data_IF_068714697099
#
_entry.id   IF_068714697099
#
_cell.length_a   1.000
_cell.length_b   1.000
_cell.length_c   1.000
_cell.angle_alpha   90.00
_cell.angle_beta   90.00
_cell.angle_gamma   90.00
#
_symmetry.space_group_name_H-M   'P 1'
#
loop_
_entity.id
_entity.type
_entity.pdbx_description
1 polymer ?
#
# COMPACT_ATOMS: atom_id res chain seq x y z
N UNK A 1 -4.21 25.41 -14.76
CA UNK A 1 -3.67 23.65 -15.04
C UNK A 1 -2.34 23.24 -15.10
N UNK A 2 -1.80 24.36 -16.29
CA UNK A 2 -0.14 23.85 -16.76
C UNK A 2 0.79 24.14 -15.27
N UNK A 3 0.27 25.37 -14.82
CA UNK A 3 1.55 26.06 -14.07
C UNK A 3 1.48 25.06 -12.83
N UNK A 4 0.15 24.57 -12.12
CA UNK A 4 -0.14 24.34 -10.81
C UNK A 4 0.53 22.67 -11.09
N UNK A 5 0.53 21.74 -12.27
CA UNK A 5 0.99 20.72 -12.35
C UNK A 5 2.75 21.05 -12.13
N UNK A 6 3.33 21.89 -13.03
CA UNK A 6 4.65 21.95 -12.79
C UNK A 6 4.93 22.29 -11.36
N UNK A 7 3.64 23.17 -10.62
CA UNK A 7 4.65 23.64 -9.44
C UNK A 7 4.01 22.35 -8.31
N UNK A 8 3.49 21.84 -8.93
CA UNK A 8 3.12 19.96 -8.12
C UNK A 8 4.66 18.88 -8.45
N UNK A 9 5.10 18.98 -9.42
CA UNK A 9 6.02 18.38 -9.71
C UNK A 9 7.53 18.51 -8.88
N UNK A 10 7.18 20.33 -9.04
CA UNK A 10 8.72 20.83 -8.43
C UNK A 10 8.40 20.52 -6.23
N UNK A 11 7.09 20.61 -6.23
CA UNK A 11 6.92 20.10 -4.73
C UNK A 11 7.15 19.03 -3.93
N UNK A 12 6.92 17.96 -5.24
CA UNK A 12 6.27 16.81 -4.72
C UNK A 12 4.64 16.64 -5.10
N UNK A 13 4.64 15.14 -5.48
CA UNK A 13 2.84 14.88 -5.70
C UNK A 13 2.17 14.32 -4.32
N UNK A 14 2.75 13.84 -3.64
CA UNK A 14 2.62 13.38 -2.48
C UNK A 14 1.93 14.70 -1.31
N UNK A 15 2.97 15.55 -1.34
CA UNK A 15 2.53 16.58 -0.27
C UNK A 15 1.74 17.84 -1.02
N UNK A 16 2.01 18.18 -2.31
CA UNK A 16 1.54 19.45 -2.76
C UNK A 16 -0.48 19.19 -3.07
N UNK A 17 -0.68 19.98 -2.28
CA UNK A 17 -2.19 20.49 -1.89
C UNK A 17 -2.73 21.33 -2.88
N UNK A 18 -3.56 21.24 -3.45
CA UNK A 18 -4.43 22.02 -4.25
C UNK A 18 -5.26 23.27 -4.16
N UNK A 19 -5.26 24.33 -4.10
CA UNK A 19 -6.02 25.71 -3.73
C UNK A 19 -7.57 24.49 -3.63
N UNK A 20 -8.03 25.03 -2.23
CA UNK A 20 -9.50 24.64 -1.82
C UNK A 20 -9.33 23.21 -2.21
N UNK A 21 -8.79 21.95 -2.21
CA UNK A 21 -8.16 20.97 -2.50
C UNK A 21 -7.48 19.93 -1.65
N UNK A 22 -7.03 18.77 -1.64
CA UNK A 22 -6.39 18.11 -1.04
C UNK A 22 -4.85 17.32 -1.79
N UNK A 23 -3.86 16.85 -0.31
CA UNK A 23 -2.77 16.36 -1.27
C UNK A 23 -3.09 14.95 -1.22
N UNK A 24 -2.15 14.06 -1.52
CA UNK A 24 -2.08 12.69 -1.32
C UNK A 24 -2.30 12.06 0.26
N UNK A 25 -0.82 13.40 0.87
CA UNK A 25 -1.08 13.31 2.59
C UNK A 25 -2.19 13.32 3.09
N UNK A 26 -3.45 14.23 2.81
CA UNK A 26 -4.47 13.76 3.35
C UNK A 26 -5.31 12.67 3.06
N UNK A 27 -5.24 12.28 2.08
CA UNK A 27 -5.91 10.67 1.37
C UNK A 27 -5.20 9.54 2.18
N UNK A 28 -3.78 9.61 2.73
CA UNK A 28 -3.17 9.02 3.96
C UNK A 28 -3.47 8.55 4.96
N UNK A 29 -3.82 9.83 5.55
CA UNK A 29 -4.91 9.75 6.61
C UNK A 29 -5.77 8.84 6.56
N UNK A 30 -6.90 9.97 6.43
CA UNK A 30 -8.19 8.38 5.86
C UNK A 30 -8.21 7.02 5.48
N UNK A 31 -7.07 7.06 4.93
CA UNK A 31 -7.11 5.29 4.37
C UNK A 31 -6.61 4.65 6.29
N UNK A 32 -5.74 5.36 6.63
CA UNK A 32 -5.00 4.88 7.82
C UNK A 32 -6.35 4.48 8.75
N UNK A 33 -7.37 5.40 8.69
CA UNK A 33 -8.21 5.04 9.57
C UNK A 33 -9.37 3.73 9.13
N UNK A 34 -9.17 3.71 7.86
CA UNK A 34 -10.05 2.87 6.88
C UNK A 34 -9.59 1.71 7.04
N UNK A 35 -8.09 1.67 6.60
CA UNK A 35 -7.25 0.09 6.88
C UNK A 35 -7.77 -0.27 8.44
N UNK A 36 -7.51 0.30 9.35
CA UNK A 36 -7.93 -0.43 11.07
C UNK A 36 -9.26 -0.93 10.87
N UNK A 37 -10.39 -0.29 10.67
CA UNK A 37 -11.58 -0.51 10.70
C UNK A 37 -11.86 -1.65 9.99
N UNK A 38 -11.31 -1.73 8.25
CA UNK A 38 -11.41 -3.17 7.66
C UNK A 38 -10.46 -4.21 8.41
N UNK A 39 -9.52 -4.10 8.62
CA UNK A 39 -8.88 -5.55 9.16
C UNK A 39 -9.53 -5.96 10.68
N UNK A 40 -10.24 -4.71 11.12
CA UNK A 40 -11.13 -5.37 12.38
C UNK A 40 -11.94 -6.06 11.87
N UNK A 41 -12.81 -5.74 10.79
CA UNK A 41 -14.16 -5.87 10.39
C UNK A 41 -13.74 -7.33 10.29
N UNK A 42 -13.02 -7.88 9.00
CA UNK A 42 -12.41 -9.05 8.83
C UNK A 42 -12.21 -10.16 9.86
N UNK A 43 -11.52 -9.61 11.15
CA UNK A 43 -10.85 -10.05 11.95
C UNK A 43 -12.33 -10.47 13.10
N UNK A 44 -13.65 -9.94 13.10
CA UNK A 44 -14.27 -9.91 13.79
C UNK A 44 -15.78 -11.28 13.36
N UNK A 45 -14.77 -11.25 11.72
CA UNK A 45 -16.11 -11.95 10.83
C UNK A 45 -17.31 -11.32 10.00
N UNK A 46 -17.51 -9.69 10.65
CA UNK A 46 -18.16 -8.87 10.29
C UNK A 46 -19.33 -9.37 8.38
N UNK A 47 -18.14 -9.47 7.75
CA UNK A 47 -18.68 -9.83 6.17
C UNK A 47 -19.35 -10.95 6.04
N UNK A 48 -19.02 -11.82 7.08
CA UNK A 48 -19.78 -13.42 7.08
C UNK A 48 -21.44 -13.68 7.78
N UNK A 49 -21.96 -14.89 7.55
CA UNK A 49 -23.24 -15.24 7.90
C UNK A 49 -22.97 -15.70 9.21
N UNK A 50 -23.87 -14.94 10.10
CA UNK A 50 -23.69 -15.92 11.62
C UNK A 50 -23.61 -17.11 11.43
N UNK A 51 -22.71 -17.69 12.69
CA UNK A 51 -22.18 -19.43 12.33
C UNK A 51 -21.65 -19.97 11.51
N UNK A 52 -21.07 -19.04 10.21
CA UNK A 52 -20.03 -19.85 8.95
C UNK A 52 -18.94 -19.03 9.19
N UNK A 53 -18.84 -18.35 10.43
CA UNK A 53 -17.13 -17.95 10.65
C UNK A 53 -16.19 -18.37 9.59
N UNK A 54 -15.11 -17.73 9.02
CA UNK A 54 -14.41 -18.15 8.36
C UNK A 54 -13.18 -17.04 8.15
N UNK A 55 -11.97 -17.38 8.28
CA UNK A 55 -10.49 -16.75 8.39
C UNK A 55 -10.24 -16.06 6.94
N UNK A 56 -11.47 -17.40 5.33
CA UNK A 56 -11.08 -17.22 4.38
C UNK A 56 -11.91 -15.65 3.64
N UNK A 57 -11.89 -14.62 3.69
CA UNK A 57 -12.60 -13.54 2.72
C UNK A 57 -11.93 -12.97 2.01
N UNK A 58 -12.86 -13.08 0.52
CA UNK A 58 -12.13 -11.85 -0.26
C UNK A 58 -12.69 -10.73 -0.34
N UNK A 59 -12.29 -9.49 -0.95
CA UNK A 59 -12.97 -8.33 -0.59
C UNK A 59 -12.08 -7.64 -1.74
N UNK A 60 -13.42 -6.91 -2.19
CA UNK A 60 -12.76 -6.00 -3.74
C UNK A 60 -12.91 -4.60 -3.15
N UNK A 61 -11.97 -4.08 -3.23
CA UNK A 61 -11.83 -2.63 -3.31
C UNK A 61 -11.79 -1.83 -4.54
N UNK A 62 -12.99 -1.28 -4.72
CA UNK A 62 -13.27 -0.10 -5.74
C UNK A 62 -13.42 0.65 -5.20
N UNK A 63 -12.27 1.78 -6.28
CA UNK A 63 -11.86 3.18 -5.87
C UNK A 63 -11.18 3.92 -7.32
N UNK A 64 -10.58 5.26 -7.03
CA UNK A 64 -9.83 6.09 -7.91
C UNK A 64 -8.38 5.84 -7.63
N UNK A 65 -7.53 5.65 -9.12
CA UNK A 65 -6.17 5.51 -8.75
C UNK A 65 -5.11 6.17 -8.09
N UNK A 66 -5.22 7.22 -7.29
CA UNK A 66 -4.81 8.03 -6.56
C UNK A 66 -4.69 7.36 -4.91
N UNK A 67 -6.21 6.77 -4.66
CA UNK A 67 -6.47 6.49 -3.74
C UNK A 67 -6.42 4.69 -3.18
N UNK A 68 -5.85 4.03 -4.72
CA UNK A 68 -5.20 3.05 -4.26
C UNK A 68 -4.27 2.81 -4.31
N UNK A 69 -3.01 3.73 -4.70
CA UNK A 69 -1.62 3.67 -4.83
C UNK A 69 -1.30 4.13 -3.66
N UNK A 70 -2.03 5.00 -2.65
CA UNK A 70 -2.03 5.43 -1.03
C UNK A 70 -2.33 4.36 -0.41
N UNK A 71 -3.66 3.71 -0.89
CA UNK A 71 -3.60 2.05 0.05
C UNK A 71 -2.59 1.43 0.07
N UNK A 72 -2.09 0.99 -1.00
CA UNK A 72 -0.89 0.09 -1.03
C UNK A 72 0.39 0.94 -0.66
N UNK A 73 0.96 1.69 -0.51
CA UNK A 73 1.86 2.57 -0.02
C UNK A 73 1.39 2.64 1.90
N UNK A 74 0.01 2.82 2.28
CA UNK A 74 -0.24 2.38 3.67
C UNK A 74 -0.04 1.12 3.29
N UNK A 75 -0.10 0.28 3.43
CA UNK A 75 -0.16 -1.03 3.74
C UNK A 75 1.10 -1.38 3.65
N UNK A 76 1.68 -1.30 2.81
CA UNK A 76 2.66 -1.70 2.46
C UNK A 76 4.50 -0.85 3.15
N UNK A 77 4.19 -0.02 3.84
CA UNK A 77 4.77 0.66 4.52
C UNK A 77 5.52 1.79 3.14
N UNK A 78 5.56 1.54 2.37
CA UNK A 78 6.33 2.46 1.17
C UNK A 78 6.62 3.81 1.34
N UNK A 79 8.11 4.20 0.98
CA UNK A 79 8.64 5.80 1.41
C UNK A 79 7.56 6.31 -0.02
N UNK A 80 7.45 8.06 0.33
CA UNK A 80 7.15 8.78 -0.67
C UNK A 80 7.55 8.48 -1.66
N UNK A 81 8.75 8.44 -2.25
CA UNK A 81 9.68 8.72 -2.90
C UNK A 81 9.44 6.94 -4.30
N UNK A 82 9.02 5.93 -3.06
CA UNK A 82 8.27 4.66 -3.86
C UNK A 82 7.31 4.95 -4.32
N UNK A 83 6.52 5.54 -3.40
CA UNK A 83 4.96 5.90 -3.98
C UNK A 83 5.04 7.12 -5.43
N UNK A 84 5.76 7.98 -5.30
CA UNK A 84 5.83 8.75 -6.48
C UNK A 84 5.78 8.08 -7.67
N UNK A 85 7.28 6.99 -7.64
CA UNK A 85 7.27 6.12 -8.91
C UNK A 85 6.47 5.48 -9.15
N UNK A 86 5.12 5.12 -8.21
CA UNK A 86 4.21 4.02 -9.18
C UNK A 86 3.62 4.79 -10.09
N UNK A 87 2.67 3.83 -11.25
CA UNK A 87 2.41 4.26 -12.60
C UNK A 87 0.70 4.48 -11.77
N UNK A 88 -0.17 4.97 -12.02
CA UNK A 88 -1.80 4.92 -12.15
C UNK A 88 -2.29 3.69 -13.10
N UNK A 89 -3.15 2.99 -12.02
CA UNK A 89 -4.11 1.74 -12.62
C UNK A 89 -4.63 2.57 -14.13
N UNK A 90 -4.79 1.70 -15.09
CA UNK A 90 -5.73 1.89 -16.22
C UNK A 90 -7.41 2.18 -15.70
N UNK A 91 -8.07 3.06 -16.25
CA UNK A 91 -9.26 2.56 -15.92
C UNK A 91 -9.91 1.00 -16.18
N UNK A 92 -10.85 0.47 -14.91
CA UNK A 92 -10.81 -1.00 -14.66
C UNK A 92 -9.86 -1.75 -14.42
N UNK A 93 -8.44 -1.48 -14.38
CA UNK A 93 -7.42 -2.13 -13.64
C UNK A 93 -7.99 -2.89 -12.48
N UNK A 94 -6.94 -3.39 -12.27
CA UNK A 94 -7.35 -4.46 -11.33
C UNK A 94 -5.44 -4.48 -10.52
N UNK A 95 -4.78 -4.72 -9.13
CA UNK A 95 -4.35 -5.29 -8.43
C UNK A 95 -4.40 -6.13 -7.26
N UNK A 96 -3.97 -7.11 -7.27
CA UNK A 96 -4.44 -8.23 -6.23
C UNK A 96 -3.54 -8.45 -5.20
N UNK A 97 -3.87 -8.29 -3.90
CA UNK A 97 -2.88 -8.41 -2.73
C UNK A 97 -3.65 -9.87 -2.18
N UNK A 98 -2.59 -10.83 -2.24
CA UNK A 98 -3.30 -12.45 -1.97
C UNK A 98 -2.39 -12.84 -0.42
N UNK A 99 -2.50 -13.44 0.15
CA UNK A 99 -1.48 -13.85 1.48
C UNK A 99 -0.95 -14.90 1.02
N UNK A 100 0.17 -14.96 1.44
CA UNK A 100 1.33 -15.84 1.15
C UNK A 100 1.48 -16.59 2.26
N UNK A 101 2.16 -17.63 2.29
CA UNK A 101 2.67 -19.35 3.08
C UNK A 101 2.77 -18.53 4.39
N UNK A 102 3.14 -17.23 4.67
CA UNK A 102 3.38 -16.52 6.09
C UNK A 102 2.16 -16.23 6.55
N UNK A 103 0.81 -16.10 6.02
CA UNK A 103 -0.13 -15.14 6.27
C UNK A 103 -0.06 -13.56 5.84
N UNK A 104 0.79 -13.22 5.70
CA UNK A 104 1.01 -11.58 5.28
C UNK A 104 0.55 -11.88 3.65
N UNK A 105 0.23 -10.31 3.15
CA UNK A 105 -0.41 -10.09 1.80
C UNK A 105 1.23 -9.54 1.12
N UNK A 106 0.94 -10.43 0.16
CA UNK A 106 2.13 -9.76 -0.73
C UNK A 106 1.42 -9.55 -2.16
N UNK A 107 2.08 -9.16 -2.92
CA UNK A 107 1.36 -8.71 -4.08
C UNK A 107 2.28 -10.00 -5.21
N UNK A 108 3.66 -10.28 -5.29
CA UNK A 108 4.10 -11.40 -5.45
C UNK A 108 3.68 -12.88 -5.51
N UNK A 109 2.52 -12.90 -4.56
CA UNK A 109 1.80 -14.35 -4.56
C UNK A 109 0.58 -14.51 -6.38
N UNK A 110 0.79 -13.38 -6.57
CA UNK A 110 -0.25 -13.06 -7.83
C UNK A 110 0.17 -12.96 -8.57
N UNK A 111 0.83 -11.35 -8.77
CA UNK A 111 1.61 -11.05 -9.85
C UNK A 111 3.07 -11.49 -10.38
N UNK A 112 3.61 -10.93 -11.62
CA UNK A 112 4.94 -11.61 -12.04
C UNK A 112 5.97 -10.18 -11.50
N UNK A 113 7.17 -10.81 -11.78
CA UNK A 113 7.76 -9.66 -11.27
C UNK A 113 7.87 -8.38 -12.57
N UNK A 114 7.21 -8.66 -13.89
CA UNK A 114 7.34 -8.04 -15.24
C UNK A 114 5.90 -7.45 -14.76
N UNK A 115 5.15 -7.53 -14.24
CA UNK A 115 3.67 -6.18 -14.11
C UNK A 115 4.06 -5.74 -13.27
N UNK A 116 4.76 -6.16 -12.06
CA UNK A 116 5.18 -4.99 -10.59
C UNK A 116 6.02 -4.21 -11.15
N UNK A 117 7.09 -4.26 -12.00
CA UNK A 117 7.78 -3.41 -12.35
C UNK A 117 7.30 -2.43 -13.27
N UNK A 118 6.58 -3.07 -14.28
CA UNK A 118 6.07 -1.93 -15.35
C UNK A 118 4.76 -0.98 -14.85
N UNK A 119 4.20 -1.27 -13.27
CA UNK A 119 3.37 -0.72 -12.25
C UNK A 119 4.44 0.20 -11.46
N UNK A 120 5.65 0.38 -11.35
CA UNK A 120 6.61 1.08 -10.94
C UNK A 120 6.94 0.70 -9.45
N UNK A 121 7.21 -0.86 -9.54
CA UNK A 121 7.97 -0.70 -8.01
C UNK A 121 9.31 -0.99 -8.96
N UNK A 122 9.75 -0.53 -7.32
CA UNK A 122 11.70 -0.72 -7.57
C UNK A 122 12.25 -1.98 -6.66
N UNK A 123 13.48 -2.48 -7.01
CA UNK A 123 14.36 -3.69 -6.53
C UNK A 123 13.73 -3.70 -5.25
N UNK A 124 14.16 -2.92 -4.91
CA UNK A 124 13.77 -3.02 -2.94
C UNK A 124 12.15 -3.10 -2.71
N UNK A 125 11.63 -2.56 -3.76
CA UNK A 125 10.08 -3.08 -3.05
C UNK A 125 9.17 -4.10 -3.92
N UNK A 126 10.09 -4.99 -4.87
CA UNK A 126 9.90 -6.36 -5.46
C UNK A 126 10.75 -7.39 -4.14
N UNK A 127 11.77 -7.04 -3.43
CA UNK A 127 12.27 -7.60 -2.47
C UNK A 127 11.64 -7.94 -1.00
N UNK A 128 11.19 -6.97 -0.73
CA UNK A 128 10.25 -6.58 0.11
C UNK A 128 9.08 -7.37 0.06
N UNK A 129 8.36 -7.43 -1.09
CA UNK A 129 7.48 -8.46 -1.49
C UNK A 129 7.58 -10.03 -1.43
N UNK A 130 8.89 -10.25 -1.74
CA UNK A 130 9.98 -11.27 -1.92
C UNK A 130 9.44 -11.99 -0.62
N UNK A 131 9.89 -11.23 0.56
CA UNK A 131 9.89 -11.52 1.58
C UNK A 131 8.68 -11.33 2.33
N UNK A 132 7.72 -10.76 2.14
CA UNK A 132 6.24 -10.60 2.43
C UNK A 132 6.11 -11.93 2.60
N UNK A 133 5.81 -12.30 1.18
CA UNK A 133 5.19 -13.88 0.87
C UNK A 133 5.49 -14.70 1.84
N UNK A 134 6.63 -14.91 2.41
CA UNK A 134 7.04 -16.28 3.33
C UNK A 134 6.91 -16.04 4.96
N UNK A 135 7.14 -14.55 5.24
CA UNK A 135 7.26 -13.92 6.64
C UNK A 135 6.05 -14.14 7.37
N UNK A 136 5.82 -14.52 8.41
CA UNK A 136 4.95 -14.87 9.64
C UNK A 136 4.15 -13.20 9.83
N UNK A 137 3.05 -13.20 9.99
CA UNK A 137 2.15 -12.25 11.44
C UNK A 137 3.27 -11.92 11.82
N UNK A 138 3.57 -10.50 12.46
CA UNK A 138 4.10 -10.54 13.52
C UNK A 138 6.00 -10.01 13.61
N UNK A 139 6.43 -10.57 12.30
CA UNK A 139 7.65 -10.36 11.82
C UNK A 139 8.14 -9.08 10.93
N UNK A 140 9.22 -8.47 11.48
CA UNK A 140 9.68 -7.19 10.66
C UNK A 140 10.60 -7.39 9.69
N UNK A 141 10.58 -6.59 8.62
CA UNK A 141 11.69 -6.91 7.81
C UNK A 141 12.45 -5.43 8.20
N UNK A 142 13.75 -5.67 8.59
CA UNK A 142 14.94 -4.73 9.08
C UNK A 142 15.50 -3.86 7.91
N UNK A 143 15.56 -4.81 7.16
CA UNK A 143 16.46 -4.79 5.73
C UNK A 143 15.62 -3.44 4.95
N UNK A 144 14.06 -3.36 5.38
CA UNK A 144 13.34 -2.73 4.16
C UNK A 144 13.22 -1.20 4.84
N UNK A 145 13.82 0.05 4.01
CA UNK A 145 13.33 1.02 4.50
C UNK A 145 11.75 1.46 3.99
N UNK A 146 11.26 1.42 5.71
CA UNK A 146 9.86 2.05 6.09
C UNK A 146 9.77 3.21 6.14
N UNK A 147 10.73 4.12 6.69
CA UNK A 147 11.01 5.55 6.96
C UNK A 147 12.10 5.92 7.21
N UNK A 148 13.26 6.13 6.22
CA UNK A 148 14.59 6.80 6.71
C UNK A 148 15.41 5.78 7.90
N UNK A 149 16.55 6.12 7.93
CA UNK A 149 17.47 5.44 8.97
C UNK A 149 16.76 5.65 10.24
N UNK A 150 16.46 4.31 11.23
CA UNK A 150 16.38 4.68 12.38
C UNK A 150 16.28 5.54 13.28
N UNK A 151 15.64 6.17 13.67
CA UNK A 151 16.55 7.45 15.26
C UNK A 151 16.53 6.54 15.92
N UNK A 152 16.26 5.54 16.28
CA UNK A 152 17.28 4.54 17.70
C UNK A 152 18.28 4.14 16.95
N UNK A 153 19.43 4.37 17.15
CA UNK A 153 20.64 3.92 16.09
C UNK A 153 21.54 3.21 17.80
N UNK A 154 21.00 3.28 18.26
CA UNK A 154 21.23 2.09 19.73
C UNK A 154 20.16 1.57 20.50
N UNK A 155 19.67 0.15 19.89
CA UNK A 155 18.88 -0.77 20.75
C UNK A 155 20.16 -1.44 21.44
N UNK A 156 20.33 -1.30 22.08
CA UNK A 156 21.42 -2.20 23.71
C UNK A 156 20.47 -3.02 23.90
#
# INVERSE_FOLDING_TARGET
MRIEKEVRRRYGRFFYRFPDGESAADVYDRITGFRETLKTDIDIGRFQPPGARSPNVNLVIVSHGLTLRVFLMRWYKWTVEQFEGLNNFDNGGLLVMQTGSGGRYSLLVHHTVGELRAFGLTESMLDDQMWQKTAKIGELNYDFVTNGSSFFTHLV
#
